data_IF_007291441637
#
_entry.id   IF_007291441637
#
_cell.length_a   1.000
_cell.length_b   1.000
_cell.length_c   1.000
_cell.angle_alpha   90.00
_cell.angle_beta   90.00
_cell.angle_gamma   90.00
#
_symmetry.space_group_name_H-M   'P 1'
#
loop_
_entity.id
_entity.type
_entity.pdbx_description
1 polymer ?
#
# COMPACT_ATOMS: atom_id res chain seq x y z
N UNK A 1 45.32 11.82 -34.60
CA UNK A 1 44.95 11.06 -34.42
C UNK A 1 43.88 10.90 -32.68
N UNK A 2 43.78 12.06 -31.96
CA UNK A 2 43.77 11.72 -30.34
C UNK A 2 42.03 11.27 -29.95
N UNK A 3 41.86 9.81 -30.09
CA UNK A 3 40.31 10.17 -29.56
C UNK A 3 40.56 9.77 -28.15
N UNK A 4 39.72 10.79 -27.38
CA UNK A 4 39.80 10.30 -25.76
C UNK A 4 40.05 8.53 -25.83
N UNK A 5 40.50 7.66 -24.97
CA UNK A 5 40.63 6.89 -24.44
C UNK A 5 39.19 6.84 -23.71
N UNK A 6 38.92 5.81 -23.85
CA UNK A 6 37.49 5.58 -23.54
C UNK A 6 38.28 4.67 -21.49
N UNK A 7 37.37 4.93 -20.42
CA UNK A 7 37.17 4.54 -19.09
C UNK A 7 37.83 2.88 -19.12
N UNK A 8 37.26 2.16 -19.92
CA UNK A 8 37.64 0.52 -20.22
C UNK A 8 39.13 0.45 -20.54
N UNK A 9 39.62 1.27 -21.79
CA UNK A 9 40.84 1.46 -22.04
C UNK A 9 41.98 1.53 -20.94
N UNK A 10 41.23 2.67 -20.49
CA UNK A 10 42.42 3.15 -19.06
C UNK A 10 42.93 2.09 -18.12
N UNK A 11 41.36 1.56 -17.87
CA UNK A 11 41.44 0.60 -16.72
C UNK A 11 42.70 -0.87 -17.38
N UNK A 12 42.27 -1.42 -18.61
CA UNK A 12 42.97 -2.40 -19.39
C UNK A 12 44.83 -1.94 -19.19
N UNK A 13 44.86 -0.91 -19.36
CA UNK A 13 46.06 -0.28 -19.64
C UNK A 13 46.65 -0.13 -17.99
N UNK A 14 46.20 -0.14 -17.20
CA UNK A 14 46.51 0.05 -15.90
C UNK A 14 46.42 -1.41 -14.72
N UNK A 15 44.94 -2.46 -15.54
CA UNK A 15 45.79 -4.05 -15.30
C UNK A 15 46.95 -4.38 -15.62
N UNK A 16 47.94 -3.70 -16.94
CA UNK A 16 48.88 -4.26 -17.68
C UNK A 16 49.89 -4.22 -17.32
N UNK A 17 50.33 -3.03 -16.06
CA UNK A 17 51.31 -2.36 -15.26
C UNK A 17 51.68 -3.41 -13.92
N UNK A 18 50.95 -4.13 -13.62
CA UNK A 18 50.95 -4.83 -12.38
C UNK A 18 50.62 -6.27 -12.76
N UNK A 19 51.75 -6.78 -12.22
CA UNK A 19 51.51 -8.53 -12.31
C UNK A 19 51.17 -8.89 -10.84
N UNK A 20 49.76 -7.95 -10.27
CA UNK A 20 49.31 -8.38 -9.52
C UNK A 20 48.70 -9.78 -10.07
N UNK A 21 49.04 -11.11 -9.09
CA UNK A 21 47.82 -12.19 -9.47
C UNK A 21 46.65 -11.37 -8.34
N UNK A 22 45.32 -11.16 -9.38
CA UNK A 22 44.35 -10.87 -8.79
C UNK A 22 43.65 -12.49 -7.64
N UNK A 23 43.81 -12.66 -6.34
CA UNK A 23 43.50 -13.38 -5.53
C UNK A 23 41.58 -13.73 -6.61
N UNK A 24 41.37 -15.11 -6.50
CA UNK A 24 40.23 -15.37 -7.24
C UNK A 24 38.65 -14.65 -6.51
N UNK A 25 39.04 -14.36 -4.81
CA UNK A 25 38.21 -13.78 -3.95
C UNK A 25 38.01 -12.45 -4.81
N UNK A 26 39.04 -11.81 -5.62
CA UNK A 26 38.98 -10.18 -6.37
C UNK A 26 38.00 -9.67 -8.15
N UNK A 27 37.78 -11.60 -7.76
CA UNK A 27 37.14 -11.52 -9.67
C UNK A 27 35.59 -10.73 -8.81
N UNK A 28 35.33 -10.14 -10.27
CA UNK A 28 33.63 -9.24 -9.82
C UNK A 28 32.82 -10.56 -10.13
N UNK A 29 31.88 -10.49 -9.31
CA UNK A 29 30.69 -11.31 -9.79
C UNK A 29 30.59 -11.65 -11.21
N UNK A 30 30.50 -13.05 -11.79
CA UNK A 30 30.13 -12.76 -13.46
C UNK A 30 28.84 -12.25 -13.67
N UNK A 31 28.55 -11.12 -14.46
CA UNK A 31 27.66 -10.65 -14.50
C UNK A 31 26.85 -11.46 -15.84
N UNK A 32 25.92 -11.23 -16.43
CA UNK A 32 25.43 -11.93 -17.86
C UNK A 32 25.86 -11.38 -18.91
N UNK A 33 25.91 -10.00 -19.09
CA UNK A 33 26.86 -9.60 -19.93
C UNK A 33 28.32 -10.16 -20.31
N UNK A 34 28.58 -10.36 -18.96
CA UNK A 34 30.17 -11.28 -18.87
C UNK A 34 30.37 -12.10 -19.56
N UNK A 35 29.00 -12.81 -19.37
CA UNK A 35 28.92 -14.08 -19.73
C UNK A 35 28.37 -14.12 -21.20
N UNK A 36 27.93 -13.15 -21.68
CA UNK A 36 27.41 -13.40 -23.04
C UNK A 36 28.93 -12.49 -24.27
N UNK A 37 29.48 -12.04 -23.77
CA UNK A 37 30.96 -12.05 -24.02
C UNK A 37 31.72 -12.58 -24.06
N UNK A 38 31.76 -13.87 -23.17
CA UNK A 38 32.92 -14.83 -22.94
C UNK A 38 31.63 -16.08 -24.20
N UNK A 39 30.39 -16.19 -24.18
CA UNK A 39 29.23 -16.96 -24.88
C UNK A 39 28.85 -16.69 -25.55
N UNK A 40 28.21 -16.13 -26.94
CA UNK A 40 27.03 -15.56 -27.02
C UNK A 40 25.94 -16.17 -27.70
N UNK A 41 25.81 -17.32 -26.54
CA UNK A 41 24.50 -18.47 -26.46
C UNK A 41 23.56 -17.65 -25.26
N UNK A 42 24.58 -16.76 -24.10
CA UNK A 42 23.71 -15.83 -23.30
C UNK A 42 22.94 -14.47 -23.58
N UNK A 43 21.99 -14.39 -23.25
CA UNK A 43 21.29 -13.14 -23.62
C UNK A 43 21.87 -11.66 -22.96
N UNK A 44 22.01 -10.89 -23.48
CA UNK A 44 22.39 -9.53 -22.85
C UNK A 44 21.37 -9.30 -21.80
N UNK A 45 22.16 -8.35 -20.65
CA UNK A 45 20.77 -8.49 -19.58
C UNK A 45 20.17 -7.57 -20.52
N UNK A 46 20.26 -6.50 -20.93
CA UNK A 46 19.23 -5.46 -21.86
C UNK A 46 17.77 -6.69 -22.81
N UNK A 47 18.41 -8.02 -23.56
CA UNK A 47 17.26 -8.59 -23.72
C UNK A 47 16.48 -9.46 -23.19
N UNK A 48 17.09 -9.36 -22.28
CA UNK A 48 16.06 -10.13 -20.94
C UNK A 48 15.51 -8.97 -20.53
N UNK A 49 15.19 -7.92 -20.26
CA UNK A 49 14.91 -6.51 -19.60
C UNK A 49 13.45 -6.63 -20.65
N UNK A 50 13.79 -6.42 -22.01
CA UNK A 50 13.18 -6.05 -23.00
C UNK A 50 12.22 -6.87 -23.52
N UNK A 51 12.92 -8.49 -23.44
CA UNK A 51 12.02 -9.88 -23.44
C UNK A 51 11.10 -9.83 -22.20
N UNK A 52 11.65 -8.91 -21.06
CA UNK A 52 9.83 -8.98 -19.95
C UNK A 52 9.30 -8.17 -19.94
N UNK A 53 9.69 -7.13 -20.90
CA UNK A 53 8.64 -5.62 -21.12
C UNK A 53 7.68 -6.44 -22.37
N UNK A 54 8.36 -6.74 -23.52
CA UNK A 54 7.53 -7.23 -24.63
C UNK A 54 6.27 -8.17 -23.66
N UNK A 55 6.87 -9.64 -23.25
CA UNK A 55 5.92 -10.27 -22.78
C UNK A 55 4.67 -10.11 -21.85
N UNK A 56 4.72 -8.91 -21.06
CA UNK A 56 4.11 -7.96 -20.35
C UNK A 56 3.18 -7.33 -20.77
N UNK A 57 3.51 -6.65 -22.01
CA UNK A 57 2.66 -5.58 -22.79
C UNK A 57 1.59 -6.46 -23.79
N UNK A 58 2.03 -8.00 -24.60
CA UNK A 58 1.25 -8.80 -24.91
C UNK A 58 0.13 -9.31 -23.96
N UNK A 59 0.38 -9.40 -22.76
CA UNK A 59 -0.49 -9.99 -22.05
C UNK A 59 -1.71 -8.25 -21.52
N UNK A 60 -0.84 -7.33 -21.50
CA UNK A 60 -1.57 -6.04 -20.61
C UNK A 60 -3.13 -5.93 -21.37
N UNK A 61 -3.09 -5.95 -22.89
CA UNK A 61 -4.84 -5.93 -23.07
C UNK A 61 -5.88 -7.05 -23.02
N UNK A 62 -5.57 -8.35 -22.97
CA UNK A 62 -6.58 -9.54 -22.46
C UNK A 62 -6.53 -9.82 -20.92
N UNK A 63 -5.33 -8.87 -20.06
CA UNK A 63 -5.49 -8.73 -18.71
C UNK A 63 -6.41 -7.73 -18.23
N UNK A 64 -6.26 -6.53 -18.96
CA UNK A 64 -7.34 -5.18 -18.52
C UNK A 64 -8.46 -5.75 -19.17
N UNK A 65 -8.62 -6.39 -20.09
CA UNK A 65 -10.18 -6.42 -20.53
C UNK A 65 -11.04 -7.63 -19.40
N UNK A 66 -9.63 -8.04 -18.28
CA UNK A 66 -10.72 -8.52 -17.61
C UNK A 66 -10.08 -7.98 -16.08
N UNK A 67 -9.58 -7.23 -15.85
CA UNK A 67 -9.31 -6.84 -15.01
C UNK A 67 -10.66 -4.87 -14.93
N UNK A 68 -10.64 -4.52 -16.29
CA UNK A 68 -11.62 -3.39 -16.06
C UNK A 68 -12.75 -3.52 -15.64
N UNK A 69 -13.51 -4.29 -15.83
CA UNK A 69 -15.05 -4.65 -15.12
C UNK A 69 -15.10 -4.75 -13.85
N UNK A 70 -13.60 -5.25 -13.47
CA UNK A 70 -13.75 -5.91 -11.79
C UNK A 70 -13.55 -4.93 -11.12
N UNK A 71 -12.26 -4.16 -11.78
CA UNK A 71 -11.85 -2.46 -10.94
C UNK A 71 -12.37 -1.50 -11.24
N UNK A 72 -13.77 -1.08 -11.91
CA UNK A 72 -14.71 0.07 -12.81
C UNK A 72 -15.40 0.58 -11.63
N UNK A 73 -16.03 -0.52 -10.73
CA UNK A 73 -16.89 -0.56 -9.33
C UNK A 73 -16.16 0.46 -8.18
N UNK A 74 -14.63 0.17 -8.31
CA UNK A 74 -13.61 1.28 -7.35
C UNK A 74 -13.60 2.40 -7.73
N UNK A 75 -13.19 2.51 -9.15
CA UNK A 75 -13.34 3.90 -9.56
C UNK A 75 -14.30 4.91 -9.67
N UNK A 76 -15.64 4.31 -9.64
CA UNK A 76 -16.99 5.10 -9.49
C UNK A 76 -16.97 5.35 -8.03
N UNK A 77 -16.39 4.28 -7.07
CA UNK A 77 -16.90 4.71 -5.83
C UNK A 77 -15.76 5.50 -4.90
N UNK A 78 -14.10 5.84 -5.98
CA UNK A 78 -13.37 6.53 -5.61
C UNK A 78 -13.88 8.30 -5.93
N UNK A 79 -14.26 8.39 -7.19
CA UNK A 79 -14.62 9.48 -7.41
C UNK A 79 -15.73 9.89 -6.90
N UNK A 80 -17.28 9.35 -6.62
CA UNK A 80 -17.96 9.60 -5.74
C UNK A 80 -18.15 10.13 -4.18
N UNK A 81 -16.91 9.49 -3.49
CA UNK A 81 -16.08 9.77 -2.35
C UNK A 81 -15.57 11.45 -2.83
N UNK A 82 -14.31 11.03 -3.36
CA UNK A 82 -13.99 12.82 -3.50
C UNK A 82 -14.70 13.84 -3.97
N UNK A 83 -15.96 13.56 -4.69
CA UNK A 83 -16.96 14.71 -4.97
C UNK A 83 -18.00 14.92 -3.83
N UNK A 84 -18.47 13.73 -2.71
CA UNK A 84 -19.09 14.18 -1.68
C UNK A 84 -18.33 14.75 -0.83
N UNK A 85 -17.27 14.16 -0.91
CA UNK A 85 -16.07 15.12 0.47
C UNK A 85 -15.68 16.60 -0.03
N UNK A 86 -15.58 16.91 -1.65
CA UNK A 86 -15.15 18.20 -1.82
C UNK A 86 -16.74 19.13 -2.15
N UNK A 87 -17.61 18.14 -2.58
CA UNK A 87 -18.83 19.37 -2.46
C UNK A 87 -19.53 19.49 -1.51
N UNK A 88 -19.13 18.87 -0.04
CA UNK A 88 -19.51 19.13 1.17
C UNK A 88 -18.67 20.77 1.76
N UNK A 89 -19.66 21.86 1.98
CA UNK A 89 -19.08 22.63 3.00
C UNK A 89 -18.18 22.59 3.99
N UNK A 90 -17.24 23.35 4.20
CA UNK A 90 -16.55 23.13 5.51
C UNK A 90 -17.27 23.37 6.79
N UNK A 91 -17.98 23.93 6.98
CA UNK A 91 -19.27 24.41 8.01
C UNK A 91 -20.42 23.03 8.09
N UNK A 92 -20.40 22.24 7.23
CA UNK A 92 -21.38 21.14 7.58
C UNK A 92 -19.85 19.99 7.60
N UNK A 93 -19.26 19.80 6.61
CA UNK A 93 -18.23 18.70 7.40
C UNK A 93 -17.58 18.88 8.44
N UNK A 94 -16.76 19.79 8.88
CA UNK A 94 -16.37 20.00 10.26
C UNK A 94 -17.39 19.23 11.30
N UNK A 95 -18.44 19.66 11.27
CA UNK A 95 -19.19 19.27 12.55
C UNK A 95 -19.70 17.50 12.53
N UNK A 96 -20.25 17.29 11.31
CA UNK A 96 -20.39 15.99 10.58
C UNK A 96 -19.05 14.98 11.33
N UNK A 97 -17.96 15.82 11.36
CA UNK A 97 -16.52 14.49 11.77
C UNK A 97 -16.48 14.86 13.35
N UNK A 98 -17.08 16.11 13.62
CA UNK A 98 -16.79 15.67 15.53
C UNK A 98 -18.47 15.26 15.96
N UNK A 99 -19.56 14.94 15.33
CA UNK A 99 -20.39 14.06 15.96
C UNK A 99 -19.81 12.31 15.86
N UNK A 100 -19.30 12.07 14.52
CA UNK A 100 -18.64 11.24 14.24
C UNK A 100 -17.59 10.82 15.37
N UNK A 101 -16.65 11.79 15.70
CA UNK A 101 -15.93 11.52 16.55
C UNK A 101 -16.44 11.09 17.82
N UNK A 102 -17.18 12.01 18.41
CA UNK A 102 -17.84 11.99 19.64
C UNK A 102 -18.50 11.19 19.89
N UNK A 103 -19.32 10.44 18.87
CA UNK A 103 -20.36 9.12 18.84
C UNK A 103 -18.86 7.73 18.94
N UNK A 104 -17.89 7.54 18.32
CA UNK A 104 -16.66 6.31 18.63
C UNK A 104 -16.02 6.92 19.61
N UNK A 105 -15.96 7.90 20.54
CA UNK A 105 -14.71 8.13 21.66
C UNK A 105 -15.80 8.47 22.86
N UNK A 106 -16.78 8.71 22.68
CA UNK A 106 -17.58 9.46 24.16
C UNK A 106 -16.85 10.35 24.95
N UNK A 107 -15.66 10.94 24.64
CA UNK A 107 -14.87 11.88 24.92
C UNK A 107 -14.43 13.34 24.36
N UNK A 108 -15.02 14.47 25.29
CA UNK A 108 -15.13 15.41 24.66
C UNK A 108 -13.73 15.82 24.35
N UNK A 109 -12.74 15.46 25.36
CA UNK A 109 -11.43 16.00 24.75
C UNK A 109 -10.58 15.47 23.69
N UNK A 110 -11.08 14.36 23.04
CA UNK A 110 -10.68 14.07 21.92
C UNK A 110 -11.29 14.85 20.91
N UNK A 111 -13.13 14.99 20.75
CA UNK A 111 -13.35 16.30 20.02
C UNK A 111 -12.63 17.34 19.84
N UNK A 112 -12.68 18.09 21.24
CA UNK A 112 -11.70 19.35 20.90
C UNK A 112 -9.87 19.27 20.05
N UNK A 113 -9.47 17.93 20.45
CA UNK A 113 -8.36 17.87 19.66
C UNK A 113 -7.99 17.47 18.11
N UNK A 114 -9.33 16.38 18.04
CA UNK A 114 -9.68 16.51 16.26
C UNK A 114 -9.95 17.77 15.79
N UNK A 115 -11.18 19.29 16.42
CA UNK A 115 -11.19 19.98 15.86
C UNK A 115 -9.82 21.09 16.01
N UNK A 116 -9.10 21.17 16.96
CA UNK A 116 -7.86 21.80 17.10
C UNK A 116 -7.13 21.37 15.38
N UNK A 117 -6.87 19.97 15.31
CA UNK A 117 -6.24 19.22 14.49
C UNK A 117 -6.87 20.17 13.14
N UNK A 118 -7.98 19.59 12.55
CA UNK A 118 -8.41 20.00 11.43
C UNK A 118 -8.81 21.66 11.30
N UNK A 119 -8.63 22.79 12.35
CA UNK A 119 -8.54 23.96 12.17
C UNK A 119 -7.23 24.65 11.92
N UNK A 120 -6.18 24.04 12.42
CA UNK A 120 -4.76 23.87 11.84
C UNK A 120 -4.56 23.64 10.74
N UNK A 121 -4.71 22.80 10.15
CA UNK A 121 -5.08 22.30 8.55
C UNK A 121 -5.79 23.67 8.22
N UNK A 122 -7.06 23.84 8.28
CA UNK A 122 -7.21 24.83 7.49
C UNK A 122 -6.64 26.14 7.84
N UNK A 123 -6.52 27.01 8.66
CA UNK A 123 -5.16 27.92 8.95
C UNK A 123 -4.03 27.83 8.08
N UNK A 124 -3.57 26.54 7.43
CA UNK A 124 -2.47 26.48 6.82
C UNK A 124 -2.98 26.40 5.22
N UNK A 125 -4.01 26.62 5.15
CA UNK A 125 -4.76 26.39 3.69
C UNK A 125 -4.76 24.75 3.12
N UNK A 126 -4.48 24.10 3.42
CA UNK A 126 -4.15 22.83 3.48
C UNK A 126 -5.52 21.72 3.71
N UNK A 127 -6.50 22.14 3.96
CA UNK A 127 -8.11 21.43 3.67
C UNK A 127 -8.30 20.88 3.04
N UNK A 128 -8.39 21.34 2.01
CA UNK A 128 -9.05 21.18 0.58
C UNK A 128 -7.99 19.61 0.46
N UNK A 129 -6.94 19.18 0.37
CA UNK A 129 -5.60 18.27 0.30
C UNK A 129 -6.22 17.24 1.34
N UNK A 130 -6.40 17.77 2.61
CA UNK A 130 -6.37 16.87 3.54
C UNK A 130 -8.04 16.29 3.45
N UNK A 131 -8.77 16.76 2.92
CA UNK A 131 -10.51 16.09 2.89
C UNK A 131 -10.03 15.26 1.46
N UNK A 132 -9.25 15.67 0.27
CA UNK A 132 -9.34 14.48 -0.79
C UNK A 132 -8.78 13.32 0.06
N UNK A 133 -7.40 13.67 0.85
CA UNK A 133 -6.62 12.20 1.30
C UNK A 133 -7.22 11.09 2.62
N UNK A 134 -8.53 12.13 3.18
CA UNK A 134 -9.57 11.45 3.98
C UNK A 134 -10.00 10.79 3.41
N UNK A 135 -10.71 11.33 2.08
CA UNK A 135 -12.11 10.42 1.02
C UNK A 135 -10.94 9.56 0.30
N UNK A 136 -9.81 9.49 0.31
CA UNK A 136 -9.35 8.27 -0.33
C UNK A 136 -9.24 7.19 0.68
N UNK A 137 -8.69 7.27 2.03
CA UNK A 137 -8.52 6.65 2.83
C UNK A 137 -9.28 5.77 3.36
N UNK A 138 -10.65 6.61 3.41
CA UNK A 138 -11.83 6.19 3.72
C UNK A 138 -12.67 4.64 2.56
N UNK A 139 -12.45 5.40 1.71
CA UNK A 139 -12.79 4.51 0.70
C UNK A 139 -12.10 3.34 0.80
N UNK A 140 -10.40 3.23 0.65
CA UNK A 140 -9.38 2.19 0.83
C UNK A 140 -10.19 1.39 2.25
N UNK A 141 -9.81 1.81 2.89
CA UNK A 141 -10.00 1.41 4.48
C UNK A 141 -11.55 0.39 4.54
N UNK A 142 -12.16 1.29 3.90
CA UNK A 142 -13.57 0.18 3.94
C UNK A 142 -13.23 -0.77 2.87
N UNK A 143 -13.13 -0.96 1.79
CA UNK A 143 -12.64 -1.77 0.82
C UNK A 143 -12.02 -3.03 1.76
N UNK A 144 -10.65 -2.68 2.34
CA UNK A 144 -9.93 -3.51 2.97
C UNK A 144 -10.31 -4.11 4.38
N UNK A 145 -11.38 -3.58 4.97
CA UNK A 145 -11.84 -3.83 5.99
C UNK A 145 -13.40 -5.58 5.25
N UNK A 146 -14.05 -4.76 4.46
CA UNK A 146 -14.72 -5.37 3.79
C UNK A 146 -14.50 -6.94 3.26
N UNK A 147 -13.32 -6.93 2.52
CA UNK A 147 -12.70 -7.86 1.65
C UNK A 147 -11.96 -8.84 2.94
N UNK A 148 -11.05 -7.81 3.85
CA UNK A 148 -10.03 -8.41 4.31
C UNK A 148 -10.13 -9.14 6.11
N UNK A 149 -11.33 -8.97 6.12
CA UNK A 149 -12.16 -9.68 7.62
C UNK A 149 -12.77 -10.88 7.17
N UNK A 150 -13.25 -11.14 6.02
CA UNK A 150 -13.80 -12.44 5.37
C UNK A 150 -12.63 -13.28 5.04
N UNK A 151 -11.64 -13.00 4.33
CA UNK A 151 -11.05 -13.12 4.06
C UNK A 151 -9.67 -13.91 5.13
N UNK A 152 -9.77 -13.00 6.13
CA UNK A 152 -9.27 -13.39 7.76
C UNK A 152 -9.93 -14.43 8.33
N UNK A 153 -11.17 -14.72 8.04
CA UNK A 153 -12.43 -15.40 9.01
C UNK A 153 -12.26 -16.64 8.01
N UNK A 154 -11.83 -16.89 6.86
CA UNK A 154 -11.66 -17.96 5.83
C UNK A 154 -10.43 -18.76 6.61
N UNK A 155 -9.53 -17.64 6.63
CA UNK A 155 -7.91 -18.34 6.95
C UNK A 155 -7.86 -18.75 8.25
N UNK A 156 -8.70 -18.75 9.11
CA UNK A 156 -8.48 -18.97 10.25
C UNK A 156 -9.62 -20.49 10.87
N UNK A 157 -10.42 -20.67 9.68
CA UNK A 157 -10.92 -21.93 9.19
C UNK A 157 -10.43 -23.36 8.82
N UNK A 158 -9.08 -22.77 7.77
CA UNK A 158 -8.73 -23.71 7.01
C UNK A 158 -7.37 -23.00 7.15
N UNK A 159 -6.90 -24.01 7.52
CA UNK A 159 -5.25 -24.57 7.57
C UNK A 159 -4.21 -24.50 6.42
N UNK A 160 -5.05 -25.51 5.05
CA UNK A 160 -4.41 -24.98 3.82
C UNK A 160 -4.68 -23.30 3.31
N UNK A 161 -5.67 -22.82 3.61
CA UNK A 161 -6.18 -21.23 3.39
C UNK A 161 -4.85 -21.02 3.61
N UNK A 162 -4.64 -21.03 4.97
CA UNK A 162 -3.83 -19.89 5.88
C UNK A 162 -2.44 -20.17 5.14
N UNK A 163 -1.73 -21.73 4.87
CA UNK A 163 -0.42 -21.64 4.75
C UNK A 163 -0.41 -21.35 3.11
N UNK A 164 -1.64 -21.25 1.84
CA UNK A 164 -1.31 -20.65 0.55
C UNK A 164 -1.84 -18.92 1.01
N UNK A 165 -2.17 -18.67 2.18
CA UNK A 165 -2.55 -17.41 1.64
C UNK A 165 -1.18 -16.37 2.61
N UNK A 166 -0.43 -16.67 3.57
CA UNK A 166 0.43 -16.35 4.42
C UNK A 166 1.89 -15.88 2.98
N UNK A 167 1.97 -16.72 2.27
CA UNK A 167 3.14 -16.33 1.01
C UNK A 167 2.84 -15.19 -0.03
N UNK A 168 1.72 -15.35 -0.07
CA UNK A 168 1.06 -13.92 -0.87
C UNK A 168 0.99 -12.68 -0.08
N UNK A 169 0.64 -12.40 1.32
CA UNK A 169 0.46 -11.31 2.20
C UNK A 169 2.24 -11.14 2.44
N UNK A 170 2.96 -12.25 2.74
CA UNK A 170 4.03 -11.63 2.66
C UNK A 170 5.02 -11.01 1.55
N UNK A 171 4.34 -11.58 0.45
CA UNK A 171 5.13 -10.76 -1.12
C UNK A 171 4.80 -9.58 -0.91
N UNK A 172 3.19 -9.24 -1.02
CA UNK A 172 2.84 -7.75 -0.70
C UNK A 172 3.23 -7.29 -0.14
N UNK A 173 3.69 -7.17 1.37
CA UNK A 173 4.57 -7.09 2.45
C UNK A 173 6.09 -6.29 2.22
N UNK A 174 6.98 -6.90 1.74
CA UNK A 174 8.13 -7.37 1.41
C UNK A 174 8.11 -6.47 0.74
N UNK A 175 7.82 -6.27 -0.91
CA UNK A 175 7.98 -5.58 -1.66
C UNK A 175 7.82 -4.51 -1.47
N UNK A 176 8.72 -2.75 -2.06
CA UNK A 176 9.03 -1.84 -1.90
C UNK A 176 6.96 -1.34 -2.32
N UNK A 177 6.75 -0.59 -1.39
CA UNK A 177 4.91 0.08 -2.40
C UNK A 177 5.31 0.54 -3.56
N UNK A 178 6.35 1.40 -3.90
CA UNK A 178 6.53 1.98 -5.27
C UNK A 178 7.03 0.77 -6.47
N UNK A 179 7.06 -0.25 -6.31
CA UNK A 179 6.61 -1.43 -7.33
C UNK A 179 5.90 -1.93 -7.59
N UNK A 180 4.94 -1.72 -6.55
CA UNK A 180 3.28 -2.19 -7.37
C UNK A 180 2.69 -0.76 -8.56
N UNK A 181 3.04 0.05 -8.10
CA UNK A 181 2.76 1.07 -9.36
C UNK A 181 3.76 1.36 -10.45
N UNK A 182 4.88 0.31 -10.93
CA UNK A 182 4.86 0.51 -12.04
C UNK A 182 4.05 -0.58 -13.07
N UNK A 183 3.51 -1.88 -12.54
CA UNK A 183 2.94 -2.67 -13.59
C UNK A 183 1.54 -2.16 -13.63
N UNK A 184 1.02 -1.36 -12.50
CA UNK A 184 -0.19 -0.63 -12.76
C UNK A 184 -0.48 0.44 -13.67
N UNK A 185 0.69 1.36 -13.83
CA UNK A 185 0.69 2.28 -14.83
C UNK A 185 0.71 1.87 -15.99
N UNK A 186 1.26 0.71 -16.49
CA UNK A 186 1.30 0.09 -17.61
C UNK A 186 -0.32 -0.41 -17.93
N UNK A 187 -0.86 -1.01 -16.84
CA UNK A 187 -2.15 -1.73 -17.05
C UNK A 187 -3.11 -0.36 -16.96
N UNK A 188 -3.10 0.26 -16.13
CA UNK A 188 -4.70 1.11 -16.12
C UNK A 188 -3.81 2.53 -16.40
N UNK A 189 -4.49 3.69 -16.83
CA UNK A 189 -3.68 5.28 -17.22
C UNK A 189 -3.66 5.72 -16.17
N UNK A 190 -2.96 7.11 -15.67
CA UNK A 190 -2.20 7.25 -14.78
C UNK A 190 -3.52 8.76 -14.58
N UNK A 191 -4.74 8.90 -15.46
CA UNK A 191 -5.70 9.19 -14.38
C UNK A 191 -6.58 8.71 -14.29
N UNK A 192 -6.76 7.33 -13.88
CA UNK A 192 -7.92 6.60 -13.82
C UNK A 192 -8.06 6.58 -12.06
N UNK A 193 -8.67 6.80 -11.22
CA UNK A 193 -8.94 6.11 -9.93
C UNK A 193 -8.40 5.35 -9.24
N UNK A 194 -8.83 4.42 -10.16
CA UNK A 194 -8.15 2.98 -9.17
C UNK A 194 -6.85 2.15 -9.96
N UNK A 195 -6.64 3.22 -10.51
CA UNK A 195 -5.04 2.58 -10.18
C UNK A 195 -4.38 3.12 -8.64
N UNK A 196 -3.96 4.26 -8.00
CA UNK A 196 -4.37 4.56 -6.72
C UNK A 196 -4.62 3.63 -6.00
N UNK A 197 -5.68 3.40 -6.13
CA UNK A 197 -6.88 2.99 -5.43
C UNK A 197 -6.46 1.10 -5.14
N UNK A 198 -6.56 0.71 -5.61
CA UNK A 198 -5.73 -0.77 -5.81
C UNK A 198 -4.17 -0.56 -5.16
N UNK A 199 -3.70 -0.04 -5.42
CA UNK A 199 -2.04 0.35 -5.67
C UNK A 199 -1.90 0.23 -3.36
N UNK A 200 -2.76 1.29 -3.25
CA UNK A 200 -3.63 1.36 -1.19
C UNK A 200 -3.79 0.19 -0.58
N UNK A 201 -5.28 -0.75 -1.34
CA UNK A 201 -5.23 -1.98 -1.15
C UNK A 201 -4.57 -2.99 -1.02
N UNK A 202 -3.86 -3.17 -1.82
CA UNK A 202 -3.30 -3.85 -2.07
C UNK A 202 -1.96 -4.16 -0.98
N UNK A 203 -1.19 -2.71 -0.62
CA UNK A 203 -0.74 -2.96 0.68
C UNK A 203 -1.23 -2.52 1.91
N UNK A 204 -2.38 -2.34 2.34
CA UNK A 204 -3.08 -1.86 3.17
C UNK A 204 -4.06 -3.16 3.41
N UNK A 205 -4.36 -4.21 3.27
CA UNK A 205 -5.50 -5.19 3.30
C UNK A 205 -4.67 -5.94 4.31
N UNK A 206 -3.29 -5.83 4.32
CA UNK A 206 -2.77 -7.29 4.80
C UNK A 206 -2.93 -6.80 6.26
N UNK A 207 -2.76 -5.72 7.25
CA UNK A 207 -2.92 -6.17 9.03
C UNK A 207 -3.89 -6.74 8.97
N UNK A 208 -5.39 -6.26 8.74
CA UNK A 208 -6.30 -6.72 8.75
C UNK A 208 -6.65 -8.07 8.38
N UNK A 209 -6.44 -8.67 7.43
CA UNK A 209 -6.83 -10.34 7.12
C UNK A 209 -5.68 -10.73 8.44
N UNK A 210 -4.45 -10.71 8.44
CA UNK A 210 -3.98 -11.20 9.58
C UNK A 210 -3.90 -11.25 10.97
N UNK A 211 -4.42 -9.83 11.03
CA UNK A 211 -4.95 -9.91 12.69
C UNK A 211 -6.53 -10.82 13.46
N UNK A 212 -6.97 -10.58 11.98
CA UNK A 212 -8.34 -11.39 12.02
C UNK A 212 -8.67 -12.69 12.27
N UNK A 213 -7.48 -13.43 11.19
CA UNK A 213 -6.98 -14.76 11.53
C UNK A 213 -6.02 -15.34 13.04
N UNK A 214 -5.46 -14.74 12.89
CA UNK A 214 -4.83 -14.56 14.21
C UNK A 214 -5.85 -14.35 15.52
N UNK A 215 -6.30 -13.34 15.76
CA UNK A 215 -7.13 -12.95 16.84
C UNK A 215 -8.55 -14.05 17.15
N UNK A 216 -8.95 -14.83 15.69
CA UNK A 216 -9.98 -15.76 15.93
C UNK A 216 -9.01 -16.96 16.24
N UNK A 217 -8.06 -17.33 15.89
CA UNK A 217 -7.30 -18.56 16.27
C UNK A 217 -6.48 -18.52 17.98
N UNK A 218 -6.90 -17.10 18.63
CA UNK A 218 -5.97 -17.09 19.89
C UNK A 218 -7.42 -16.82 20.74
N UNK A 219 -8.18 -17.24 20.72
CA UNK A 219 -9.93 -17.32 20.96
C UNK A 219 -9.52 -18.64 22.11
N UNK A 220 -9.78 -18.84 23.19
CA UNK A 220 -9.18 -19.36 24.17
C UNK A 220 -9.87 -20.73 24.42
N UNK A 221 -9.40 -22.37 24.02
CA UNK A 221 -10.07 -23.38 24.11
C UNK A 221 -11.06 -23.69 24.74
N UNK A 222 -10.78 -23.68 25.98
CA UNK A 222 -11.64 -23.64 26.96
C UNK A 222 -13.41 -22.41 27.24
N UNK A 223 -13.27 -22.08 26.17
CA UNK A 223 -14.10 -21.34 25.83
C UNK A 223 -15.21 -22.06 24.50
N UNK A 224 -14.27 -22.42 23.46
CA UNK A 224 -14.86 -23.09 22.32
C UNK A 224 -14.92 -24.42 23.22
N UNK A 225 -14.74 -24.99 23.91
CA UNK A 225 -15.25 -26.76 24.37
C UNK A 225 -16.61 -26.65 25.55
N UNK A 226 -17.04 -24.96 26.05
CA UNK A 226 -17.68 -24.81 26.41
C UNK A 226 -18.82 -24.67 25.56
N UNK A 227 -18.57 -24.17 23.90
CA UNK A 227 -19.79 -23.20 23.40
C UNK A 227 -19.89 -25.17 22.79
N UNK A 228 -19.25 -25.93 22.02
CA UNK A 228 -19.41 -27.33 22.02
C UNK A 228 -20.50 -27.83 23.13
N UNK A 229 -20.32 -28.01 24.20
CA UNK A 229 -21.14 -28.31 25.19
C UNK A 229 -22.42 -27.99 25.82
N UNK A 230 -22.57 -26.55 25.00
CA UNK A 230 -23.88 -26.07 24.36
C UNK A 230 -24.90 -26.60 23.32
N UNK A 231 -23.64 -27.36 22.67
CA UNK A 231 -24.58 -28.18 20.55
C UNK A 231 -24.38 -27.08 20.32
N UNK A 232 -23.30 -25.82 20.31
CA UNK A 232 -23.45 -25.10 18.94
C UNK A 232 -22.94 -25.23 18.01
N UNK A 233 -23.15 -24.85 16.62
CA UNK A 233 -23.09 -25.47 15.37
C UNK A 233 -21.43 -24.74 15.22
N UNK A 234 -20.78 -24.62 14.15
CA UNK A 234 -19.41 -24.25 13.92
C UNK A 234 -19.65 -22.76 13.15
N UNK A 235 -21.26 -22.69 12.90
CA UNK A 235 -21.04 -21.18 12.36
C UNK A 235 -21.52 -20.40 13.67
N UNK A 236 -22.92 -20.74 14.82
CA UNK A 236 -22.59 -20.09 15.94
C UNK A 236 -21.72 -20.18 16.45
N UNK A 237 -20.91 -21.17 16.87
CA UNK A 237 -20.01 -20.55 17.59
C UNK A 237 -18.36 -19.98 17.03
N UNK A 238 -18.77 -19.63 15.74
CA UNK A 238 -17.84 -18.59 14.88
C UNK A 238 -18.46 -17.39 15.56
N UNK A 239 -19.64 -16.97 15.18
CA UNK A 239 -20.12 -15.29 15.03
C UNK A 239 -20.69 -15.07 16.14
N UNK A 240 -20.98 -16.24 16.97
CA UNK A 240 -21.67 -16.01 18.86
C UNK A 240 -20.05 -15.86 19.93
N UNK A 241 -19.27 -16.71 19.32
CA UNK A 241 -18.24 -17.23 20.44
C UNK A 241 -16.90 -16.03 19.99
N UNK A 242 -16.20 -16.48 18.91
CA UNK A 242 -14.91 -16.29 18.50
C UNK A 242 -14.75 -15.14 17.57
N UNK A 243 -15.85 -14.37 17.05
CA UNK A 243 -15.66 -13.36 16.75
C UNK A 243 -15.59 -12.47 17.36
N UNK A 244 -16.61 -12.25 18.33
CA UNK A 244 -17.21 -11.25 19.54
C UNK A 244 -15.66 -11.07 20.27
N UNK A 245 -14.86 -12.28 20.22
CA UNK A 245 -13.82 -12.60 21.20
C UNK A 245 -12.89 -11.96 20.77
N UNK A 246 -12.21 -11.96 19.70
CA UNK A 246 -11.61 -11.62 18.31
C UNK A 246 -11.60 -10.19 18.18
N UNK A 247 -12.63 -9.72 18.47
CA UNK A 247 -12.94 -7.92 17.67
C UNK A 247 -11.58 -7.13 18.48
N UNK A 248 -11.12 -7.44 19.41
CA UNK A 248 -10.45 -6.59 19.74
C UNK A 248 -8.65 -6.00 18.68
N UNK A 249 -8.91 -7.65 18.60
CA UNK A 249 -7.44 -8.12 17.59
C UNK A 249 -8.04 -7.77 15.74
N UNK A 250 -9.10 -7.76 15.65
CA UNK A 250 -9.90 -7.04 14.61
C UNK A 250 -9.67 -5.93 14.40
N UNK A 251 -10.20 -5.12 15.49
CA UNK A 251 -10.03 -3.47 15.69
C UNK A 251 -8.44 -3.18 15.47
N UNK A 252 -7.81 -4.01 16.48
CA UNK A 252 -6.39 -3.31 15.96
C UNK A 252 -5.50 -3.33 14.43
N UNK A 253 -6.51 -4.74 13.62
CA UNK A 253 -5.81 -4.93 12.32
C UNK A 253 -6.48 -3.62 11.84
N UNK A 254 -7.67 -2.97 11.69
CA UNK A 254 -8.65 -2.18 11.23
C UNK A 254 -7.78 -0.65 11.27
N UNK A 255 -6.82 -0.89 12.42
CA UNK A 255 -6.63 0.67 12.80
C UNK A 255 -5.10 0.77 12.16
N UNK A 256 -4.23 -0.35 12.11
CA UNK A 256 -2.66 -0.74 11.34
C UNK A 256 -3.29 -0.31 10.11
N UNK A 257 -3.93 -1.21 9.13
CA UNK A 257 -5.12 -0.93 8.19
C UNK A 257 -5.03 0.62 7.40
N UNK A 258 -5.82 1.23 8.61
CA UNK A 258 -6.04 2.73 8.17
C UNK A 258 -4.52 3.57 8.30
N UNK A 259 -3.87 3.72 9.49
CA UNK A 259 -2.11 3.64 9.05
C UNK A 259 -1.55 3.47 7.87
N UNK A 260 -1.28 2.22 7.26
CA UNK A 260 -0.92 1.90 6.23
C UNK A 260 -1.19 2.21 4.73
N UNK A 261 -2.48 2.79 5.15
CA UNK A 261 -3.36 3.22 4.06
C UNK A 261 -2.92 5.16 3.77
N UNK A 262 -2.28 5.33 4.96
CA UNK A 262 -2.07 6.91 4.87
C UNK A 262 -0.85 6.58 4.24
N UNK A 263 0.37 5.93 4.54
CA UNK A 263 0.86 6.06 4.04
C UNK A 263 1.58 5.67 2.70
N UNK A 264 1.04 4.83 2.18
CA UNK A 264 0.74 4.20 0.46
C UNK A 264 -0.08 5.51 -0.39
N UNK A 265 -0.73 6.56 0.50
CA UNK A 265 -1.61 7.71 -0.25
C UNK A 265 -0.57 8.35 -0.65
N UNK A 266 0.69 8.96 0.26
CA UNK A 266 1.54 9.66 -0.01
C UNK A 266 2.55 9.02 -1.05
N UNK A 267 2.57 7.47 -1.35
CA UNK A 267 3.54 7.06 -2.46
C UNK A 267 2.45 7.27 -3.64
N UNK A 268 1.41 6.68 -3.48
CA UNK A 268 0.30 6.81 -4.51
C UNK A 268 0.20 8.02 -5.43
N UNK A 269 0.59 9.56 -4.75
CA UNK A 269 0.35 10.33 -4.86
C UNK A 269 1.51 10.76 -6.39
N UNK A 270 2.68 9.77 -6.13
CA UNK A 270 3.97 9.67 -7.16
C UNK A 270 2.64 9.43 -9.07
N UNK A 271 1.64 8.68 -9.00
CA UNK A 271 1.12 8.23 -9.95
C UNK A 271 -0.36 9.18 -10.00
N UNK A 272 -0.26 10.47 -9.79
CA UNK A 272 -2.07 11.24 -9.29
C UNK A 272 -2.93 11.16 -8.42
N UNK A 273 -2.43 10.04 -7.49
CA UNK A 273 -3.40 10.60 -6.41
C UNK A 273 -3.38 11.80 -5.93
N UNK A 274 -4.59 12.26 -5.68
CA UNK A 274 -4.83 14.36 -4.77
C UNK A 274 -4.31 13.97 -3.62
N UNK A 275 -4.38 14.77 -2.77
CA UNK A 275 -4.54 15.17 -1.41
C UNK A 275 -2.96 15.38 -0.55
N UNK A 276 -2.80 15.37 0.72
CA UNK A 276 -1.57 15.98 1.12
C UNK A 276 -0.58 15.56 0.37
N UNK A 277 -0.51 14.62 -0.11
CA UNK A 277 0.77 13.45 -0.74
C UNK A 277 1.40 14.57 -1.93
N UNK A 278 0.43 15.30 -2.72
CA UNK A 278 1.08 16.18 -3.43
C UNK A 278 2.06 17.24 -2.67
N UNK A 279 1.73 17.44 -1.99
CA UNK A 279 2.71 19.07 -1.55
C UNK A 279 3.57 18.15 -0.57
N UNK A 280 3.56 16.98 -0.25
CA UNK A 280 5.07 16.70 0.07
C UNK A 280 5.95 16.34 -0.82
N UNK A 281 4.91 15.87 -2.21
CA UNK A 281 6.46 15.31 -3.23
C UNK A 281 6.81 16.80 -3.88
N UNK A 282 6.19 18.01 -3.96
CA UNK A 282 5.84 19.16 -4.79
C UNK A 282 7.57 19.97 -3.59
N UNK A 283 7.10 19.43 -2.10
CA UNK A 283 8.03 20.16 -1.12
C UNK A 283 9.50 19.23 -1.42
N UNK A 284 9.51 17.86 -1.73
CA UNK A 284 10.57 17.09 -2.28
C UNK A 284 11.42 17.59 -3.55
N UNK A 285 10.38 17.50 -4.39
CA UNK A 285 10.70 17.96 -5.49
C UNK A 285 11.79 19.44 -6.04
N UNK A 286 11.04 20.22 -5.27
CA UNK A 286 11.35 22.27 -5.59
C UNK A 286 12.09 22.09 -4.00
N UNK A 287 13.03 21.69 -3.37
CA UNK A 287 13.48 21.61 -2.29
C UNK A 287 12.90 22.60 -0.93
N UNK A 288 11.45 22.51 -0.80
CA UNK A 288 10.54 23.73 -0.33
C UNK A 288 10.42 22.89 0.89
N UNK A 289 11.27 23.16 1.84
CA UNK A 289 10.93 22.34 3.37
C UNK A 289 9.74 22.86 4.05
N UNK A 290 9.80 24.22 4.06
CA UNK A 290 8.54 24.30 4.61
C UNK A 290 7.21 23.72 4.29
N UNK A 291 6.58 23.52 2.86
CA UNK A 291 5.45 22.72 2.11
C UNK A 291 5.43 21.23 2.66
N UNK A 292 6.65 20.75 2.56
CA UNK A 292 6.93 19.59 2.71
C UNK A 292 6.91 18.70 4.14
N UNK A 293 7.65 20.26 5.01
CA UNK A 293 7.10 19.81 6.04
C UNK A 293 5.85 19.92 6.99
N UNK A 294 5.29 20.75 6.30
CA UNK A 294 4.01 21.30 7.18
C UNK A 294 2.75 19.95 6.37
N UNK A 295 2.81 20.22 5.10
CA UNK A 295 2.37 18.66 4.80
C UNK A 295 2.24 17.60 5.04
N UNK A 296 3.45 16.97 5.56
CA UNK A 296 3.64 15.79 6.17
C UNK A 296 2.86 16.08 7.59
N UNK A 297 3.39 17.04 8.54
CA UNK A 297 2.65 17.34 9.61
C UNK A 297 1.35 16.66 9.84
N UNK A 298 0.64 17.28 8.50
CA UNK A 298 -0.69 17.54 8.04
C UNK A 298 -0.96 16.14 8.01
N UNK A 299 -0.50 14.96 7.16
CA UNK A 299 -0.48 13.66 7.40
C UNK A 299 -0.23 12.75 8.68
N UNK A 300 0.36 13.23 9.32
CA UNK A 300 0.37 12.91 10.75
C UNK A 300 -0.89 12.97 11.59
N UNK A 301 -1.32 14.63 11.73
CA UNK A 301 -2.68 14.88 12.86
C UNK A 301 -3.90 14.12 11.99
N UNK A 302 -3.84 13.53 10.42
CA UNK A 302 -4.92 12.78 9.74
C UNK A 302 -4.71 11.28 10.37
N UNK A 303 -3.38 11.27 10.42
CA UNK A 303 -3.52 9.56 11.33
C UNK A 303 -3.82 9.50 12.75
N UNK A 304 -4.04 10.72 13.37
CA UNK A 304 -3.98 10.65 14.49
C UNK A 304 -5.39 10.77 14.87
N UNK A 305 -6.43 11.43 13.81
CA UNK A 305 -7.98 11.40 13.82
C UNK A 305 -8.69 10.33 13.60
#
# INVERSE_FOLDING_TARGET
NDRPMSMAELLAKSKGQSGVETSWWELPFPSLDALNKACAAFPQSRDVTVGVEKSFLSIKDSLRFVLDPITQPLSWFLEWALSLFQATPWWVMIPVLMVIVYLASKSWRLVFFVAACIAFLAFIDHYEHAIQTLAIIFVCAFLCVVFGVPIGIAMSRSDTMQKLTIPILDMLQTLPPFVYLIPLIFLFSVTEPKLYGIAIILYAIVPVIRLTDLGIRLVDTDVIEAADSFGMTDTQKLFGVQVPLALPNIMAGINQTIMMSLAMVVIASLVSAPGLGVLVLRGIRNLELGVGLISGLGIVLLAII
#
